data_IF_093508181693
#
_entry.id   IF_093508181693
#
_cell.length_a   1.000
_cell.length_b   1.000
_cell.length_c   1.000
_cell.angle_alpha   90.00
_cell.angle_beta   90.00
_cell.angle_gamma   90.00
#
_symmetry.space_group_name_H-M   'P 1'
#
loop_
_entity.id
_entity.type
_entity.pdbx_description
1 polymer ?
#
# COMPACT_ATOMS: atom_id res chain seq x y z
N UNK A 1 -34.09 9.55 -39.83
CA UNK A 1 -32.60 10.14 -39.54
C UNK A 1 -32.84 11.69 -40.32
N UNK A 2 -33.78 12.56 -40.28
CA UNK A 2 -33.63 13.63 -40.83
C UNK A 2 -32.66 14.86 -40.47
N UNK A 3 -32.38 14.77 -39.59
CA UNK A 3 -31.54 15.67 -38.89
C UNK A 3 -30.29 15.88 -39.36
N UNK A 4 -29.68 14.84 -40.07
CA UNK A 4 -28.28 14.79 -40.25
C UNK A 4 -28.42 15.35 -42.06
N UNK A 5 -29.80 15.27 -42.87
CA UNK A 5 -29.77 15.98 -43.93
C UNK A 5 -29.53 17.35 -44.13
N UNK A 6 -29.97 17.62 -43.34
CA UNK A 6 -30.29 19.57 -43.28
C UNK A 6 -29.00 20.20 -43.08
N UNK A 7 -27.94 19.36 -42.68
CA UNK A 7 -26.53 19.78 -42.29
C UNK A 7 -25.88 19.97 -43.70
N UNK A 8 -25.11 21.70 -43.38
CA UNK A 8 -23.91 21.86 -44.35
C UNK A 8 -22.75 20.80 -44.59
N UNK A 9 -22.57 20.55 -45.77
CA UNK A 9 -21.68 19.30 -46.13
C UNK A 9 -20.40 19.52 -45.59
N UNK A 10 -20.12 20.58 -45.17
CA UNK A 10 -19.06 21.13 -44.17
C UNK A 10 -18.63 20.58 -43.07
N UNK A 11 -19.85 20.97 -41.88
CA UNK A 11 -20.23 20.38 -40.99
C UNK A 11 -20.50 18.93 -40.58
N UNK A 12 -20.36 18.14 -42.05
CA UNK A 12 -20.46 16.75 -41.33
C UNK A 12 -19.41 16.07 -41.81
N UNK A 13 -18.31 16.73 -42.53
CA UNK A 13 -17.15 17.04 -42.55
C UNK A 13 -16.11 16.75 -41.38
N UNK A 14 -16.53 18.46 -40.58
CA UNK A 14 -15.58 18.42 -39.20
C UNK A 14 -16.49 17.57 -38.33
N UNK A 15 -17.50 16.95 -38.04
CA UNK A 15 -18.21 15.63 -37.32
C UNK A 15 -17.52 14.60 -37.82
N UNK A 16 -17.19 13.98 -38.62
CA UNK A 16 -16.53 13.21 -38.83
C UNK A 16 -14.94 13.17 -38.43
N UNK A 17 -14.42 14.14 -38.70
CA UNK A 17 -13.24 14.22 -38.12
C UNK A 17 -12.99 14.38 -36.46
N UNK A 18 -14.20 14.86 -35.94
CA UNK A 18 -13.87 15.53 -34.22
C UNK A 18 -14.29 13.35 -34.14
N UNK A 19 -15.15 12.96 -34.60
CA UNK A 19 -15.40 11.41 -34.22
C UNK A 19 -14.10 10.48 -34.13
N UNK A 20 -13.26 10.63 -35.42
CA UNK A 20 -12.42 9.82 -35.28
C UNK A 20 -10.96 10.62 -34.30
N UNK A 21 -11.07 11.65 -34.38
CA UNK A 21 -9.87 11.79 -32.81
C UNK A 21 -10.76 11.62 -31.50
N UNK A 22 -12.03 11.62 -31.33
CA UNK A 22 -12.34 10.81 -30.14
C UNK A 22 -12.22 9.69 -30.06
N UNK A 23 -12.61 9.06 -30.92
CA UNK A 23 -12.45 7.19 -31.36
C UNK A 23 -10.80 7.22 -30.83
N UNK A 24 -9.47 7.80 -31.70
CA UNK A 24 -8.59 7.49 -31.23
C UNK A 24 -7.89 7.88 -29.76
N UNK A 25 -8.80 9.51 -29.42
CA UNK A 25 -7.94 9.47 -28.09
C UNK A 25 -8.63 8.44 -26.98
N UNK A 26 -9.92 7.75 -27.35
CA UNK A 26 -10.75 6.82 -26.37
C UNK A 26 -9.97 5.70 -26.48
N UNK A 27 -9.46 5.26 -27.79
CA UNK A 27 -8.41 3.61 -27.59
C UNK A 27 -7.04 4.32 -26.72
N UNK A 28 -6.56 5.16 -27.18
CA UNK A 28 -5.34 5.41 -26.14
C UNK A 28 -5.58 5.69 -25.04
N UNK A 29 -6.78 6.23 -24.35
CA UNK A 29 -7.06 6.27 -23.21
C UNK A 29 -7.22 4.59 -22.52
N UNK A 30 -7.91 3.77 -23.25
CA UNK A 30 -8.36 2.47 -22.45
C UNK A 30 -7.04 1.62 -22.54
N UNK A 31 -5.59 2.10 -23.32
CA UNK A 31 -4.36 1.09 -23.34
C UNK A 31 -3.81 2.21 -22.44
N UNK A 32 -3.50 3.21 -22.43
CA UNK A 32 -2.52 3.78 -21.31
C UNK A 32 -2.74 4.05 -19.64
N UNK A 33 -4.34 3.64 -19.89
CA UNK A 33 -4.82 3.92 -18.50
C UNK A 33 -4.51 2.62 -17.48
N UNK A 34 -4.55 1.23 -18.18
CA UNK A 34 -4.37 0.43 -17.39
C UNK A 34 -2.53 -0.02 -17.44
N UNK A 35 -2.09 0.63 -18.03
CA UNK A 35 -0.75 0.30 -17.90
C UNK A 35 -0.56 1.20 -16.89
N UNK A 36 -0.39 2.48 -16.85
CA UNK A 36 -0.45 2.92 -15.37
C UNK A 36 -0.65 2.74 -14.26
N UNK A 37 -2.17 2.48 -14.26
CA UNK A 37 -2.48 1.77 -13.00
C UNK A 37 -1.64 1.01 -12.45
N UNK A 38 -1.34 -0.19 -13.42
CA UNK A 38 -0.34 -1.09 -12.76
C UNK A 38 0.87 -0.69 -12.53
N UNK A 39 1.34 0.41 -13.07
CA UNK A 39 2.68 0.97 -13.13
C UNK A 39 2.72 1.72 -11.45
N UNK A 40 1.93 2.17 -11.24
CA UNK A 40 1.63 2.98 -10.07
C UNK A 40 1.21 1.84 -8.92
N UNK A 41 0.97 0.97 -8.78
CA UNK A 41 0.32 -0.20 -7.37
C UNK A 41 1.89 -1.25 -7.58
N UNK A 42 2.59 -1.34 -8.34
CA UNK A 42 3.85 -2.21 -8.53
C UNK A 42 4.99 -0.87 -7.63
N UNK A 43 5.31 -0.06 -8.33
CA UNK A 43 5.99 1.41 -7.35
C UNK A 43 5.33 1.37 -5.96
N UNK A 44 3.95 1.69 -5.62
CA UNK A 44 3.35 1.42 -4.49
C UNK A 44 4.01 0.56 -3.16
N UNK A 45 3.42 -0.64 -3.73
CA UNK A 45 4.02 -2.70 -3.24
C UNK A 45 5.22 -2.18 -2.72
N UNK A 46 6.25 -2.11 -3.78
CA UNK A 46 7.76 -1.75 -3.72
C UNK A 46 8.08 -0.91 -2.58
N UNK A 47 7.40 -0.01 -2.75
CA UNK A 47 7.55 0.98 -1.48
C UNK A 47 7.42 0.34 -0.15
N UNK A 48 6.08 0.30 0.00
CA UNK A 48 5.77 -0.59 1.20
C UNK A 48 6.15 -1.84 1.72
N UNK A 49 7.30 -2.70 0.66
CA UNK A 49 8.00 -3.70 0.98
C UNK A 49 9.31 -3.03 1.76
N UNK A 50 9.70 -2.18 1.21
CA UNK A 50 11.10 -1.59 1.36
C UNK A 50 11.26 -1.08 3.11
N UNK A 51 10.18 0.05 3.24
CA UNK A 51 9.85 0.29 4.50
C UNK A 51 9.33 -1.05 5.66
N UNK A 52 8.67 -2.21 5.17
CA UNK A 52 8.66 -3.50 6.04
C UNK A 52 9.74 -4.08 6.25
N UNK A 53 10.71 -4.19 5.03
CA UNK A 53 12.18 -4.52 5.56
C UNK A 53 12.69 -3.90 6.07
N UNK A 54 12.93 -2.48 6.42
CA UNK A 54 13.69 -1.37 6.99
C UNK A 54 13.05 -1.97 8.62
N UNK A 55 11.71 -2.20 9.17
CA UNK A 55 11.67 -2.54 10.13
C UNK A 55 11.72 -4.17 10.63
N UNK A 56 11.92 -5.00 9.63
CA UNK A 56 12.63 -6.64 9.48
C UNK A 56 14.19 -6.22 9.91
N UNK A 57 15.19 -5.47 9.39
CA UNK A 57 16.24 -5.55 9.55
C UNK A 57 16.43 -4.42 10.94
N UNK A 58 15.27 -4.41 11.84
CA UNK A 58 15.24 -3.83 13.48
C UNK A 58 15.24 -4.86 13.74
N UNK A 59 14.33 -6.13 13.75
CA UNK A 59 14.16 -6.98 14.40
C UNK A 59 14.99 -7.81 14.22
N UNK A 60 15.70 -8.21 13.07
CA UNK A 60 17.09 -9.16 12.63
C UNK A 60 18.09 -8.56 13.98
N UNK A 61 18.51 -7.42 14.07
CA UNK A 61 19.41 -7.00 14.72
C UNK A 61 19.34 -7.59 16.14
N UNK A 62 18.39 -7.38 16.99
CA UNK A 62 17.87 -8.15 18.16
C UNK A 62 17.61 -9.68 17.89
N UNK A 63 17.67 -10.11 17.16
CA UNK A 63 17.49 -11.99 17.01
C UNK A 63 18.83 -12.11 16.79
N UNK A 64 19.58 -11.70 16.13
CA UNK A 64 21.21 -11.70 16.57
C UNK A 64 21.46 -11.35 17.35
N UNK A 65 21.46 -10.32 18.36
CA UNK A 65 21.69 -10.24 19.77
C UNK A 65 21.51 -11.47 20.65
N UNK A 66 19.92 -11.71 20.41
CA UNK A 66 19.58 -13.47 21.07
C UNK A 66 20.88 -14.66 20.63
N UNK A 67 21.18 -14.67 19.57
CA UNK A 67 21.66 -15.84 18.82
C UNK A 67 23.04 -15.97 19.71
N UNK A 68 23.56 -14.37 19.80
CA UNK A 68 25.26 -14.69 20.18
C UNK A 68 25.23 -14.44 21.70
N UNK A 69 23.52 -15.07 22.31
CA UNK A 69 23.93 -15.15 23.74
C UNK A 69 24.35 -13.25 24.42
N UNK A 70 24.27 -12.43 23.72
CA UNK A 70 24.29 -10.93 24.41
C UNK A 70 22.89 -10.40 25.28
N UNK A 71 21.78 -11.18 24.80
CA UNK A 71 20.44 -10.56 25.83
C UNK A 71 19.24 -11.95 25.54
N UNK A 72 18.72 -12.09 26.39
CA UNK A 72 17.31 -13.78 26.24
C UNK A 72 16.65 -13.60 24.88
N UNK A 73 15.84 -14.12 24.95
CA UNK A 73 14.32 -14.56 23.90
C UNK A 73 13.83 -13.70 24.50
N UNK A 74 13.58 -13.09 25.67
CA UNK A 74 12.08 -12.30 26.24
C UNK A 74 12.78 -10.81 25.84
N UNK A 75 13.88 -10.47 26.17
CA UNK A 75 14.66 -8.72 26.00
C UNK A 75 14.82 -8.94 24.83
N UNK A 76 15.51 -9.36 23.77
CA UNK A 76 15.15 -9.08 22.57
C UNK A 76 13.92 -9.36 21.69
N UNK A 77 12.83 -10.12 22.41
CA UNK A 77 11.73 -9.66 21.66
C UNK A 77 10.93 -8.66 22.09
N UNK A 78 10.95 -8.23 23.54
CA UNK A 78 10.42 -7.13 24.11
C UNK A 78 10.86 -6.08 23.48
N UNK A 79 12.30 -5.70 23.31
CA UNK A 79 13.38 -4.40 22.82
C UNK A 79 12.71 -4.00 21.09
N UNK A 80 13.24 -5.17 20.61
CA UNK A 80 12.34 -5.26 18.92
C UNK A 80 11.01 -4.96 19.05
N UNK A 81 9.91 -5.31 19.57
CA UNK A 81 8.32 -5.27 19.91
C UNK A 81 8.52 -3.31 19.96
N UNK A 82 9.30 -3.24 20.52
CA UNK A 82 9.28 -1.23 21.29
C UNK A 82 9.91 -0.45 20.47
N UNK A 83 11.08 -1.05 19.76
CA UNK A 83 11.82 -0.39 18.72
C UNK A 83 10.59 -0.39 17.53
N UNK A 84 10.06 -1.14 16.66
CA UNK A 84 9.34 -1.06 15.89
C UNK A 84 8.43 -0.46 16.44
N UNK A 85 7.26 0.07 17.78
CA UNK A 85 6.68 0.54 18.00
C UNK A 85 6.08 1.98 17.39
N UNK A 86 7.53 2.53 18.07
CA UNK A 86 7.27 3.53 17.56
C UNK A 86 8.05 4.04 16.23
N UNK A 87 7.95 3.26 15.33
CA UNK A 87 8.51 3.51 13.69
C UNK A 87 7.28 4.21 13.07
N UNK A 88 7.67 4.88 12.44
CA UNK A 88 6.62 6.00 11.42
C UNK A 88 7.49 6.04 10.15
N UNK A 89 6.00 5.84 9.14
CA UNK A 89 6.51 6.11 7.60
C UNK A 89 5.16 7.19 6.81
N UNK A 90 5.85 7.85 5.94
CA UNK A 90 4.79 9.15 5.15
C UNK A 90 4.59 9.65 6.26
N UNK A 91 2.77 10.06 6.32
CA UNK A 91 2.10 11.00 6.78
C UNK A 91 2.19 10.29 8.59
N UNK A 92 2.94 9.81 8.78
CA UNK A 92 2.24 9.35 10.21
C UNK A 92 1.25 7.44 10.15
N UNK A 93 1.91 7.43 8.97
CA UNK A 93 1.42 5.53 9.14
C UNK A 93 2.86 4.64 9.95
N UNK A 94 1.87 3.65 9.89
CA UNK A 94 2.79 2.49 11.35
C UNK A 94 2.58 1.34 10.94
N UNK A 95 3.71 0.37 12.23
CA UNK A 95 3.71 -0.70 11.50
C UNK A 95 3.19 -1.79 12.67
N UNK A 96 2.55 -3.05 12.45
CA UNK A 96 2.44 -3.54 13.67
C UNK A 96 2.61 -4.64 13.58
N UNK A 97 2.89 -6.30 14.81
CA UNK A 97 3.20 -7.01 14.55
C UNK A 97 2.44 -8.34 14.78
N UNK A 98 2.18 -9.22 14.59
CA UNK A 98 0.91 -10.47 14.47
C UNK A 98 2.34 -11.74 14.33
N UNK A 99 1.49 -12.61 15.21
CA UNK A 99 2.41 -14.52 14.82
C UNK A 99 1.82 -15.08 14.19
N UNK A 100 2.13 -16.16 13.92
CA UNK A 100 1.41 -17.02 12.71
C UNK A 100 -0.38 -17.63 12.75
N UNK A 101 -0.26 -17.82 13.99
CA UNK A 101 -1.49 -17.69 14.83
C UNK A 101 -2.98 -16.64 15.33
N UNK A 102 -2.21 -15.49 14.08
CA UNK A 102 -3.15 -14.36 14.04
C UNK A 102 -3.75 -13.55 15.55
N UNK A 103 -2.56 -13.81 16.15
CA UNK A 103 -2.59 -13.17 17.43
C UNK A 103 -2.02 -11.61 17.54
N UNK A 104 -2.14 -10.32 17.57
CA UNK A 104 -1.92 -9.56 17.73
C UNK A 104 -0.55 -9.50 18.52
N UNK A 105 0.66 -8.91 18.06
CA UNK A 105 1.09 -9.09 18.87
C UNK A 105 2.10 -7.36 19.45
N UNK A 106 1.65 -6.91 18.27
CA UNK A 106 2.06 -5.18 18.40
C UNK A 106 1.16 -4.56 17.86
N UNK A 107 0.38 -3.54 18.14
CA UNK A 107 -0.11 -2.73 17.15
C UNK A 107 0.21 -0.96 18.12
N UNK A 108 0.41 -0.52 17.00
CA UNK A 108 0.84 0.99 17.73
C UNK A 108 0.14 2.14 18.31
N UNK A 109 -1.26 1.85 17.76
CA UNK A 109 -2.64 2.49 17.86
C UNK A 109 -3.71 2.23 18.54
N UNK A 110 -3.99 0.83 18.84
CA UNK A 110 -4.57 0.32 20.17
C UNK A 110 -4.76 1.17 21.42
N UNK A 111 -5.88 1.98 21.15
CA UNK A 111 -6.23 2.65 22.43
C UNK A 111 -6.11 1.44 23.52
N UNK A 112 -5.69 1.77 25.05
CA UNK A 112 -6.07 0.93 26.22
C UNK A 112 -7.52 0.96 26.57
N UNK A 113 -8.52 1.55 25.83
CA UNK A 113 -9.45 1.25 25.88
C UNK A 113 -10.66 0.59 25.25
N UNK A 114 -10.13 0.43 23.92
CA UNK A 114 -10.79 -0.55 22.53
C UNK A 114 -10.34 -1.78 22.75
N UNK A 115 -9.32 -2.40 23.78
CA UNK A 115 -9.24 -3.68 23.03
C UNK A 115 -10.31 -4.92 23.01
N UNK A 116 -10.31 -5.18 21.44
CA UNK A 116 -11.38 -6.60 21.10
C UNK A 116 -11.26 -7.20 22.29
N UNK A 117 -12.44 -8.18 21.60
CA UNK A 117 -12.59 -9.46 22.87
C UNK A 117 -11.55 -10.40 22.34
N UNK A 118 -10.69 -10.27 21.11
CA UNK A 118 -9.81 -11.30 20.79
C UNK A 118 -8.42 -10.60 21.41
N UNK A 119 -7.97 -9.26 21.97
CA UNK A 119 -6.98 -9.33 22.32
C UNK A 119 -6.78 -9.68 23.58
N UNK A 120 -5.50 -10.43 23.97
CA UNK A 120 -4.74 -10.71 25.04
C UNK A 120 -3.85 -10.36 25.64
N UNK A 121 -3.57 -10.02 26.47
CA UNK A 121 -2.44 -9.41 27.27
C UNK A 121 -1.53 -10.06 27.04
N UNK A 122 -0.39 -10.30 26.19
CA UNK A 122 0.60 -10.28 26.33
C UNK A 122 1.70 -9.83 26.95
N UNK A 123 1.94 -9.49 27.99
CA UNK A 123 3.31 -9.25 29.14
C UNK A 123 3.77 -8.89 28.28
#
# INVERSE_FOLDING_TARGET
>A
MKFLQNVKVFQKVLLLGVIIIAAFAVLLAAYIYPLFKQNLFNSKEAQTKNMVDSAVAVVEHYAELEKSGAMTTEEAQSEAINAVRYMRYDNGNYFWINDIKLKLVMHPNVSIEDKPEWYEDGG
#
